data_IF_308468937015
#
_entry.id   IF_308468937015
#
_cell.length_a   1.000
_cell.length_b   1.000
_cell.length_c   1.000
_cell.angle_alpha   90.00
_cell.angle_beta   90.00
_cell.angle_gamma   90.00
#
_symmetry.space_group_name_H-M   'P 1'
#
loop_
_entity.id
_entity.type
_entity.pdbx_description
1 polymer ?
#
# COMPACT_ATOMS: atom_id res chain seq x y z
N UNK A 1 9.39 -26.86 7.30
CA UNK A 1 8.27 -27.48 7.29
C UNK A 1 6.94 -26.70 6.92
N UNK A 2 6.55 -26.12 7.56
CA UNK A 2 5.01 -25.50 7.56
C UNK A 2 5.06 -24.83 5.80
N UNK A 3 6.23 -23.88 5.36
CA UNK A 3 6.26 -23.23 4.45
C UNK A 3 5.72 -24.07 3.21
N UNK A 4 6.82 -25.59 3.23
CA UNK A 4 6.67 -26.15 1.57
C UNK A 4 5.17 -26.64 1.34
N UNK A 5 4.55 -27.09 2.72
CA UNK A 5 3.10 -27.55 3.26
C UNK A 5 2.04 -26.57 2.47
N UNK A 6 2.29 -25.31 2.70
CA UNK A 6 1.26 -23.91 2.34
C UNK A 6 1.94 -24.00 0.28
N UNK A 7 2.82 -24.44 0.34
CA UNK A 7 3.04 -24.25 -1.65
C UNK A 7 2.61 -25.38 -1.97
N UNK A 8 2.85 -26.43 -1.36
CA UNK A 8 1.87 -27.76 -2.00
C UNK A 8 0.33 -27.37 -2.22
N UNK A 9 0.03 -26.96 -0.73
CA UNK A 9 -1.58 -26.69 -0.83
C UNK A 9 -1.99 -25.93 -2.20
N UNK A 10 -1.59 -24.48 -1.98
CA UNK A 10 -1.55 -23.78 -2.87
C UNK A 10 -1.87 -24.36 -4.49
N UNK A 11 -0.59 -25.24 -4.90
CA UNK A 11 -0.80 -25.70 -6.15
C UNK A 11 -1.32 -26.86 -6.43
N UNK A 12 -1.66 -27.72 -5.46
CA UNK A 12 -2.99 -28.69 -5.38
C UNK A 12 -4.60 -27.41 -5.48
N UNK A 13 -4.75 -26.66 -4.94
CA UNK A 13 -5.55 -25.69 -5.17
C UNK A 13 -5.73 -25.01 -6.02
N UNK A 14 -4.78 -24.88 -7.16
CA UNK A 14 -4.71 -24.00 -8.11
C UNK A 14 -5.04 -24.71 -9.55
N UNK A 15 -4.32 -26.39 -9.01
CA UNK A 15 -4.75 -27.35 -10.31
C UNK A 15 -6.25 -27.54 -10.13
N UNK A 16 -7.01 -27.75 -9.09
CA UNK A 16 -8.35 -28.49 -8.43
C UNK A 16 -9.39 -27.25 -9.22
N UNK A 17 -8.78 -25.90 -8.55
CA UNK A 17 -10.26 -25.02 -8.93
C UNK A 17 -9.97 -24.20 -9.85
N UNK A 18 -8.91 -24.47 -11.14
CA UNK A 18 -8.37 -23.91 -12.17
C UNK A 18 -9.53 -22.78 -12.88
N UNK A 19 -10.74 -23.19 -12.90
CA UNK A 19 -11.74 -22.77 -13.50
C UNK A 19 -12.68 -21.88 -12.55
N UNK A 20 -12.75 -21.98 -11.32
CA UNK A 20 -12.68 -21.00 -10.55
C UNK A 20 -11.67 -19.65 -10.73
N UNK A 21 -10.53 -19.36 -10.73
CA UNK A 21 -9.50 -18.44 -10.74
C UNK A 21 -9.18 -17.61 -11.62
N UNK A 22 -10.19 -18.12 -13.01
CA UNK A 22 -10.02 -17.02 -14.23
C UNK A 22 -10.85 -15.77 -13.89
N UNK A 23 -12.38 -16.45 -13.51
CA UNK A 23 -13.18 -15.10 -12.72
C UNK A 23 -12.44 -14.33 -12.01
N UNK A 24 -11.58 -14.81 -10.96
CA UNK A 24 -11.27 -13.94 -10.13
C UNK A 24 -9.87 -13.32 -10.51
N UNK A 25 -8.68 -13.66 -11.41
CA UNK A 25 -8.20 -13.19 -11.83
C UNK A 25 -8.48 -12.31 -13.21
N UNK A 26 -9.63 -12.07 -13.55
CA UNK A 26 -9.99 -11.39 -14.66
C UNK A 26 -10.80 -10.17 -13.87
N UNK A 27 -11.35 -10.58 -12.09
CA UNK A 27 -11.79 -9.59 -11.51
C UNK A 27 -10.36 -8.47 -10.85
N UNK A 28 -9.19 -9.11 -10.81
CA UNK A 28 -8.40 -8.45 -10.35
C UNK A 28 -8.12 -7.56 -11.75
N UNK A 29 -7.49 -7.88 -12.95
CA UNK A 29 -7.28 -7.55 -13.95
C UNK A 29 -8.55 -6.41 -14.02
N UNK A 30 -9.31 -6.57 -14.18
CA UNK A 30 -10.46 -5.09 -13.94
C UNK A 30 -10.53 -3.86 -13.11
N UNK A 31 -9.88 -4.53 -12.03
CA UNK A 31 -9.60 -3.41 -10.70
C UNK A 31 -8.42 -2.97 -11.67
N UNK A 32 -7.24 -3.50 -12.20
CA UNK A 32 -5.88 -2.69 -12.23
C UNK A 32 -5.97 -1.85 -13.30
N UNK A 33 -7.21 -2.30 -14.32
CA UNK A 33 -7.10 -1.42 -15.70
C UNK A 33 -8.35 0.00 -15.13
N UNK A 34 -9.35 -0.29 -13.96
CA UNK A 34 -9.84 0.89 -13.36
C UNK A 34 -9.23 1.91 -12.45
N UNK A 35 -7.99 1.15 -11.90
CA UNK A 35 -6.83 1.78 -10.96
C UNK A 35 -6.23 2.67 -11.82
N UNK A 36 -5.75 1.95 -12.89
CA UNK A 36 -4.97 3.16 -14.33
C UNK A 36 -5.34 3.87 -14.76
N UNK A 37 -6.76 3.43 -15.27
CA UNK A 37 -7.47 5.05 -15.21
C UNK A 37 -8.09 6.19 -14.41
N UNK A 38 -8.44 5.83 -13.29
CA UNK A 38 -8.41 7.03 -12.76
C UNK A 38 -7.35 7.48 -12.24
N UNK A 39 -6.14 6.88 -11.90
CA UNK A 39 -4.53 7.39 -11.42
C UNK A 39 -4.26 8.10 -12.65
N UNK A 40 -4.59 7.77 -13.81
CA UNK A 40 -4.49 8.94 -15.17
C UNK A 40 -5.08 9.99 -14.87
N UNK A 41 -6.77 10.17 -14.98
CA UNK A 41 -7.25 10.91 -15.14
C UNK A 41 -7.30 12.00 -13.45
N UNK A 42 -7.15 11.63 -12.34
CA UNK A 42 -6.85 12.53 -11.47
C UNK A 42 -5.65 12.65 -10.85
N UNK A 43 -4.46 12.10 -11.74
CA UNK A 43 -3.03 12.57 -11.50
C UNK A 43 -2.94 13.93 -12.74
N UNK A 44 -3.02 13.66 -13.63
CA UNK A 44 -3.52 14.40 -14.73
C UNK A 44 -4.32 16.17 -14.53
N UNK A 45 -5.21 15.93 -13.48
CA UNK A 45 -5.62 16.99 -12.98
C UNK A 45 -5.22 17.83 -12.10
N UNK A 46 -4.06 17.52 -10.98
CA UNK A 46 -3.11 17.46 -9.97
C UNK A 46 -2.19 17.91 -10.61
N UNK A 47 -1.30 17.89 -11.69
CA UNK A 47 -0.72 18.04 -11.86
C UNK A 47 -0.27 19.56 -12.54
N UNK A 48 -0.94 20.08 -13.21
CA UNK A 48 -0.93 21.98 -13.19
C UNK A 48 0.04 22.70 -11.66
N UNK A 49 -1.27 22.18 -10.83
CA UNK A 49 -0.82 23.13 -9.47
C UNK A 49 0.55 22.22 -8.57
N UNK A 50 0.84 21.08 -9.14
CA UNK A 50 2.18 20.18 -8.48
C UNK A 50 3.01 21.18 -8.92
N UNK A 51 3.06 21.23 -10.60
CA UNK A 51 3.95 22.11 -11.29
C UNK A 51 3.82 23.33 -10.84
N UNK A 52 3.23 24.23 -10.75
CA UNK A 52 3.31 25.36 -10.60
C UNK A 52 3.90 26.07 -8.72
N UNK A 53 3.10 25.04 -7.75
CA UNK A 53 3.59 25.00 -6.76
C UNK A 53 5.53 24.53 -7.06
N UNK A 54 5.89 23.55 -7.54
CA UNK A 54 7.29 23.22 -7.72
C UNK A 54 7.67 24.73 -7.92
N UNK A 55 7.55 25.26 -9.13
CA UNK A 55 8.07 26.97 -9.93
C UNK A 55 7.95 27.44 -8.71
N UNK A 56 6.89 27.84 -7.76
CA UNK A 56 6.87 28.73 -6.24
C UNK A 56 8.17 28.22 -5.63
N UNK A 57 8.29 27.23 -5.35
CA UNK A 57 9.74 26.68 -4.57
C UNK A 57 10.99 26.92 -5.33
N UNK A 58 10.95 27.10 -6.61
CA UNK A 58 12.10 26.71 -7.26
C UNK A 58 12.59 28.10 -7.24
N UNK A 59 11.85 29.17 -7.89
CA UNK A 59 11.61 30.65 -8.03
C UNK A 59 12.58 31.46 -6.42
N UNK A 60 12.15 30.30 -5.48
CA UNK A 60 12.13 31.20 -3.85
C UNK A 60 13.59 30.22 -3.48
N UNK A 61 14.40 29.20 -4.32
CA UNK A 61 15.24 28.72 -4.14
C UNK A 61 17.06 29.19 -4.38
N UNK A 62 16.46 30.61 -6.10
CA UNK A 62 17.10 30.71 -6.65
C UNK A 62 16.72 32.33 -5.95
N UNK A 63 16.22 33.09 -5.22
CA UNK A 63 16.12 34.40 -4.60
C UNK A 63 16.70 34.36 -3.52
N UNK A 64 17.44 33.21 -2.85
CA UNK A 64 17.83 33.34 -1.61
C UNK A 64 19.72 33.41 -1.44
N UNK A 65 19.65 35.24 -1.16
CA UNK A 65 20.62 35.89 -1.37
C UNK A 65 21.88 34.65 -0.81
N UNK A 66 22.86 34.19 -1.89
CA UNK A 66 24.21 34.16 -1.23
C UNK A 66 24.96 35.00 -0.15
N UNK A 67 24.52 35.07 0.90
CA UNK A 67 25.24 36.26 1.94
C UNK A 67 26.69 35.39 2.00
N UNK A 68 27.74 36.08 1.19
CA UNK A 68 29.13 35.82 1.31
C UNK A 68 29.02 35.64 2.88
N UNK A 69 30.14 34.74 3.28
CA UNK A 69 29.98 34.10 4.73
C UNK A 69 31.15 35.66 5.45
N UNK A 70 31.44 36.54 4.91
CA UNK A 70 32.31 37.96 5.53
C UNK A 70 31.77 39.32 5.56
N UNK A 71 29.94 39.20 4.83
CA UNK A 71 29.07 40.82 4.68
C UNK A 71 28.82 40.75 6.47
N UNK A 72 29.21 41.27 6.88
CA UNK A 72 28.78 41.81 8.69
C UNK A 72 27.91 42.95 8.62
N UNK A 73 27.22 43.32 7.66
CA UNK A 73 25.90 44.39 7.49
C UNK A 73 25.04 43.82 6.41
N UNK A 74 24.40 42.76 6.25
CA UNK A 74 22.83 43.01 5.61
C UNK A 74 22.10 43.71 6.30
N UNK A 75 21.58 44.56 5.22
CA UNK A 75 20.58 45.04 5.50
C UNK A 75 18.99 44.15 5.92
N UNK A 76 18.22 43.69 7.43
CA UNK A 76 17.31 43.15 7.35
C UNK A 76 16.33 43.39 5.93
N UNK A 77 16.50 44.93 5.57
CA UNK A 77 15.09 45.04 4.96
C UNK A 77 15.57 44.41 3.47
N UNK A 78 16.48 43.91 2.75
CA UNK A 78 16.79 43.49 2.01
C UNK A 78 16.39 41.84 1.72
N UNK A 79 16.41 41.29 3.25
CA UNK A 79 15.96 39.74 3.16
C UNK A 79 14.19 39.66 3.13
N UNK A 80 13.31 40.39 2.48
CA UNK A 80 12.30 40.56 2.49
C UNK A 80 11.82 39.73 1.58
N UNK A 81 11.95 38.13 2.06
CA UNK A 81 11.19 37.42 0.85
C UNK A 81 9.64 37.48 1.05
N UNK A 82 8.85 37.16 0.05
CA UNK A 82 7.39 37.88 -0.29
C UNK A 82 7.33 36.34 -1.12
N UNK A 83 7.71 34.97 -0.28
CA UNK A 83 6.68 33.96 -0.68
C UNK A 83 5.48 34.14 -0.87
N UNK A 84 4.61 33.71 -1.89
CA UNK A 84 3.38 34.16 -2.15
C UNK A 84 2.73 32.82 -2.04
N UNK A 85 2.15 33.04 -0.21
CA UNK A 85 1.78 32.01 0.16
C UNK A 85 0.31 32.29 -0.15
N UNK A 86 -0.18 33.10 -0.24
CA UNK A 86 -1.92 32.49 -0.48
C UNK A 86 -2.10 32.13 -1.72
N UNK A 87 -0.71 32.65 -2.76
CA UNK A 87 -1.39 31.50 -4.25
C UNK A 87 -0.56 30.10 -4.14
N UNK A 88 0.58 30.19 -3.29
CA UNK A 88 0.76 28.36 -2.71
C UNK A 88 -0.43 27.49 -1.82
N UNK A 89 -0.98 28.35 -1.11
CA UNK A 89 -2.16 27.51 -0.12
C UNK A 89 -3.19 27.15 -1.46
N UNK A 90 -3.55 28.23 -1.91
CA UNK A 90 -4.59 27.96 -3.14
C UNK A 90 -4.56 26.71 -3.74
N UNK A 91 -3.03 26.83 -4.26
CA UNK A 91 -2.44 25.39 -5.36
C UNK A 91 -2.42 24.08 -4.57
N UNK A 92 -1.92 24.10 -3.08
CA UNK A 92 -1.96 23.09 -2.21
C UNK A 92 -3.65 22.38 -1.78
N UNK A 93 -4.38 23.62 -1.43
CA UNK A 93 -5.62 23.25 -1.33
C UNK A 93 -5.87 22.36 -2.41
N UNK A 94 -6.01 22.36 -3.62
CA UNK A 94 -6.68 22.27 -4.99
C UNK A 94 -5.69 20.60 -4.85
N UNK A 95 -4.64 20.42 -4.74
CA UNK A 95 -3.79 19.44 -4.41
C UNK A 95 -4.47 18.34 -3.97
N UNK A 96 -4.53 18.87 -2.46
CA UNK A 96 -4.86 17.56 -1.25
C UNK A 96 -6.42 17.66 -1.69
N UNK A 97 -7.45 18.22 -2.28
CA UNK A 97 -8.73 17.89 -2.69
C UNK A 97 -8.55 16.79 -3.75
N UNK A 98 -7.26 16.67 -4.69
CA UNK A 98 -7.66 15.61 -5.79
C UNK A 98 -6.93 14.32 -5.31
N UNK A 99 -5.86 14.92 -4.23
CA UNK A 99 -5.52 13.68 -3.32
C UNK A 99 -6.44 12.96 -2.30
N UNK A 100 -7.52 13.75 -1.71
CA UNK A 100 -8.27 12.85 -0.90
C UNK A 100 -9.42 12.21 -1.81
N UNK A 101 -9.72 13.10 -3.11
CA UNK A 101 -10.29 12.29 -4.20
C UNK A 101 -10.58 10.98 -4.53
N UNK A 102 -8.73 10.91 -4.68
CA UNK A 102 -8.05 9.99 -5.40
C UNK A 102 -8.12 8.81 -4.23
N UNK A 103 -7.80 8.84 -3.13
CA UNK A 103 -7.73 7.82 -2.11
C UNK A 103 -9.08 7.51 -1.83
N UNK A 104 -10.14 8.38 -1.33
CA UNK A 104 -11.60 7.84 -1.17
C UNK A 104 -11.88 7.11 -2.08
N UNK A 105 -12.09 7.19 -4.07
CA UNK A 105 -12.37 6.85 -4.84
C UNK A 105 -11.37 4.95 -5.19
N UNK A 106 -10.28 5.25 -4.73
CA UNK A 106 -9.17 4.31 -4.49
C UNK A 106 -9.72 3.20 -3.37
N UNK A 107 -10.13 3.32 -2.33
CA UNK A 107 -10.33 3.05 -1.39
C UNK A 107 -12.36 2.35 -1.66
N UNK A 108 -12.88 2.43 -2.41
CA UNK A 108 -14.19 2.24 -2.77
C UNK A 108 -14.04 1.25 -3.52
N UNK A 109 -12.88 1.51 -5.17
CA UNK A 109 -12.66 0.26 -5.86
C UNK A 109 -11.94 -1.14 -5.22
N UNK A 110 -11.26 -0.49 -4.26
CA UNK A 110 -10.08 -1.78 -3.31
C UNK A 110 -11.01 -2.56 -2.73
N UNK A 111 -11.88 -2.11 -1.85
CA UNK A 111 -13.10 -2.70 -0.91
C UNK A 111 -14.17 -3.39 -1.85
N UNK A 112 -14.47 -2.99 -3.07
CA UNK A 112 -15.46 -3.64 -4.24
C UNK A 112 -14.82 -4.73 -4.97
N UNK A 113 -13.53 -4.91 -5.09
CA UNK A 113 -13.24 -5.66 -6.25
C UNK A 113 -12.45 -6.82 -4.88
N UNK A 114 -11.63 -6.12 -4.18
CA UNK A 114 -10.71 -7.14 -3.31
C UNK A 114 -11.78 -7.88 -2.36
N UNK A 115 -12.64 -7.15 -1.62
CA UNK A 115 -13.93 -8.00 -0.87
C UNK A 115 -14.10 -9.38 -1.41
N UNK A 116 -14.60 -9.12 -2.88
CA UNK A 116 -15.17 -10.28 -3.90
C UNK A 116 -14.15 -10.91 -3.94
N UNK A 117 -13.10 -10.87 -4.76
CA UNK A 117 -12.08 -11.55 -4.53
C UNK A 117 -11.45 -12.29 -3.19
N UNK A 118 -11.40 -11.72 -2.49
CA UNK A 118 -11.09 -12.64 -0.74
C UNK A 118 -12.03 -13.45 -0.47
N UNK A 119 -13.26 -12.68 -0.54
CA UNK A 119 -14.42 -13.53 -0.05
C UNK A 119 -14.60 -14.79 -1.17
N UNK A 120 -14.50 -14.88 -2.44
CA UNK A 120 -14.56 -15.84 -2.93
C UNK A 120 -13.43 -17.16 -2.90
N UNK A 121 -12.00 -16.61 -2.63
CA UNK A 121 -11.13 -17.57 -2.15
C UNK A 121 -10.91 -18.11 -0.68
N UNK A 122 -11.92 -17.39 0.30
CA UNK A 122 -12.23 -17.94 1.45
C UNK A 122 -12.80 -19.24 1.65
N UNK A 123 -13.94 -18.78 0.40
CA UNK A 123 -15.04 -19.77 0.11
C UNK A 123 -14.47 -21.06 -0.23
N UNK A 124 -13.13 -20.63 -1.40
CA UNK A 124 -12.54 -22.19 -1.59
C UNK A 124 -11.74 -22.94 -0.76
N UNK A 125 -11.33 -22.32 -0.02
CA UNK A 125 -10.12 -22.81 0.88
C UNK A 125 -10.70 -23.32 2.36
N UNK A 126 -11.67 -22.54 2.82
CA UNK A 126 -12.47 -22.73 3.93
C UNK A 126 -13.69 -23.61 4.11
N UNK A 127 -14.59 -23.43 2.63
CA UNK A 127 -15.74 -24.24 2.88
C UNK A 127 -16.58 -23.22 3.40
N UNK A 128 -16.48 -22.12 3.73
CA UNK A 128 -17.48 -21.07 4.71
C UNK A 128 -18.37 -20.16 3.81
N UNK A 129 -19.30 -20.00 4.54
CA UNK A 129 -19.86 -18.97 3.53
C UNK A 129 -20.41 -17.87 3.89
N UNK A 130 -20.74 -16.86 3.72
CA UNK A 130 -20.70 -15.63 3.94
C UNK A 130 -21.48 -14.50 2.61
N UNK A 131 -22.37 -13.63 2.89
CA UNK A 131 -23.30 -13.17 2.22
C UNK A 131 -22.29 -11.94 2.01
N UNK A 132 -22.01 -11.76 0.71
CA UNK A 132 -21.22 -10.65 0.78
C UNK A 132 -21.63 -9.38 0.79
N UNK A 133 -22.26 -8.73 1.18
CA UNK A 133 -22.37 -7.03 1.75
C UNK A 133 -22.10 -7.79 3.17
N UNK A 134 -22.19 -8.46 3.50
CA UNK A 134 -21.75 -8.51 5.20
C UNK A 134 -20.42 -8.55 5.55
N UNK A 135 -19.97 -9.05 4.09
CA UNK A 135 -18.18 -9.85 4.45
C UNK A 135 -17.41 -8.37 3.38
N UNK A 136 -17.80 -7.50 2.45
CA UNK A 136 -17.73 -6.53 2.53
C UNK A 136 -18.02 -5.13 3.14
N UNK A 137 -18.65 -5.23 3.77
CA UNK A 137 -18.80 -4.10 5.73
C UNK A 137 -17.97 -4.50 6.74
N UNK A 138 -17.11 -5.87 6.46
CA UNK A 138 -16.13 -6.16 7.62
C UNK A 138 -15.00 -5.64 6.67
N UNK A 139 -14.99 -6.52 5.21
CA UNK A 139 -13.31 -5.55 4.78
C UNK A 139 -13.52 -4.44 4.98
N UNK A 140 -14.25 -3.42 4.29
CA UNK A 140 -13.97 -1.69 4.53
C UNK A 140 -13.86 -1.60 5.72
N UNK A 141 -14.17 -1.83 7.06
CA UNK A 141 -13.88 -1.87 8.37
C UNK A 141 -12.66 -1.73 8.86
N UNK A 142 -12.47 -3.05 8.87
CA UNK A 142 -10.77 -3.25 8.63
C UNK A 142 -9.61 -2.76 7.68
N UNK A 143 -10.22 -2.30 6.53
CA UNK A 143 -9.39 -1.96 5.67
C UNK A 143 -9.09 -0.27 6.16
N UNK A 144 -10.17 0.33 6.56
CA UNK A 144 -10.19 1.50 7.17
C UNK A 144 -9.61 1.78 8.16
N UNK A 145 -9.46 1.05 9.40
CA UNK A 145 -8.35 0.88 10.59
C UNK A 145 -7.37 0.84 10.17
N UNK A 146 -6.75 -0.07 8.91
CA UNK A 146 -5.36 -0.33 8.69
C UNK A 146 -4.66 1.10 7.77
N UNK A 147 -5.82 1.84 7.12
CA UNK A 147 -5.34 3.01 6.04
C UNK A 147 -4.95 3.79 7.38
N UNK A 148 -6.29 4.10 8.56
CA UNK A 148 -6.03 5.15 9.78
C UNK A 148 -4.86 5.48 10.30
N UNK A 149 -4.42 3.73 10.76
CA UNK A 149 -2.97 3.54 11.58
C UNK A 149 -2.12 3.62 10.31
N UNK A 150 -1.85 3.92 8.99
CA UNK A 150 -1.00 4.49 8.23
C UNK A 150 -1.06 5.69 7.95
N UNK A 151 -1.93 6.55 8.11
CA UNK A 151 -1.96 7.87 7.96
C UNK A 151 -1.58 8.14 9.70
N UNK A 152 -2.09 8.30 10.67
CA UNK A 152 -1.44 8.70 11.75
C UNK A 152 0.10 8.41 11.88
N UNK A 153 0.62 7.26 11.27
CA UNK A 153 2.17 7.10 11.21
C UNK A 153 2.56 7.92 10.38
N UNK A 154 2.49 7.80 8.99
CA UNK A 154 3.12 8.68 7.89
C UNK A 154 2.95 10.05 8.61
N UNK A 155 1.60 10.90 9.05
CA UNK A 155 1.63 12.01 9.65
C UNK A 155 3.03 12.49 11.17
N UNK A 156 2.88 11.31 12.11
CA UNK A 156 4.07 11.06 13.01
C UNK A 156 5.74 11.17 12.09
N UNK A 157 5.77 10.25 11.02
CA UNK A 157 6.94 10.70 10.54
C UNK A 157 6.88 12.02 9.62
N UNK A 158 6.07 12.48 9.04
CA UNK A 158 6.61 13.52 8.59
C UNK A 158 6.41 15.05 9.66
N UNK A 159 5.88 15.13 10.60
CA UNK A 159 6.21 15.70 12.20
C UNK A 159 8.05 15.71 12.27
N UNK A 160 8.42 14.02 12.51
CA UNK A 160 9.85 13.80 12.83
C UNK A 160 10.83 14.78 11.58
N UNK A 161 10.68 13.93 10.69
CA UNK A 161 11.00 14.84 9.26
C UNK A 161 11.48 15.89 9.38
N UNK A 162 10.43 17.02 9.61
CA UNK A 162 10.40 18.34 9.86
C UNK A 162 11.19 18.98 10.81
N UNK A 163 11.21 18.47 11.81
CA UNK A 163 11.64 18.40 12.72
C UNK A 163 13.12 18.72 12.87
N UNK A 164 13.46 17.61 12.08
CA UNK A 164 14.99 17.32 12.01
C UNK A 164 15.44 18.30 10.93
N UNK A 165 14.68 18.60 10.14
CA UNK A 165 15.10 19.48 8.74
C UNK A 165 15.25 21.06 9.29
N UNK A 166 14.74 21.67 10.29
CA UNK A 166 14.88 22.85 11.11
C UNK A 166 15.83 22.29 12.34
N UNK A 167 16.74 21.25 12.29
CA UNK A 167 17.27 21.35 13.29
C UNK A 167 17.16 21.35 14.63
N UNK A 168 15.93 21.41 15.31
CA UNK A 168 15.00 20.90 16.36
C UNK A 168 15.74 19.24 17.43
N UNK A 169 15.66 18.57 16.13
CA UNK A 169 16.73 17.41 16.71
C UNK A 169 17.76 16.89 15.69
N UNK A 170 18.60 17.21 16.07
CA UNK A 170 20.29 16.89 15.34
C UNK A 170 20.70 15.39 15.47
N UNK A 171 19.67 14.31 15.62
CA UNK A 171 20.41 13.06 15.66
C UNK A 171 19.73 12.18 15.03
N UNK A 172 18.34 12.13 13.70
CA UNK A 172 17.70 11.59 13.29
C UNK A 172 18.22 11.44 11.86
N UNK A 173 18.88 11.19 11.06
CA UNK A 173 18.65 11.49 9.52
C UNK A 173 17.65 11.42 8.55
N UNK A 174 17.68 12.00 7.65
CA UNK A 174 16.43 11.79 6.83
C UNK A 174 16.51 10.30 6.69
N UNK A 175 17.69 9.15 5.63
CA UNK A 175 17.84 8.21 5.71
C UNK A 175 17.19 7.19 6.81
N UNK A 176 17.12 7.59 7.85
CA UNK A 176 16.47 6.88 9.39
C UNK A 176 14.99 7.07 9.14
N UNK A 177 14.75 8.00 9.14
CA UNK A 177 13.08 8.31 8.62
C UNK A 177 12.30 7.37 7.96
N UNK A 178 13.14 7.48 6.84
CA UNK A 178 12.79 6.68 5.31
C UNK A 178 12.57 5.23 5.40
N UNK A 179 13.40 4.55 6.37
CA UNK A 179 14.06 3.40 6.65
C UNK A 179 12.84 2.91 7.96
N UNK A 180 12.04 3.92 8.80
CA UNK A 180 11.48 3.89 9.68
C UNK A 180 10.16 3.71 9.40
N UNK A 181 9.50 4.49 8.04
CA UNK A 181 8.49 4.35 7.12
C UNK A 181 8.47 3.71 6.09
N UNK A 182 9.56 2.87 5.61
CA UNK A 182 9.25 1.57 4.85
C UNK A 182 8.81 0.20 5.70
N UNK A 183 9.57 0.38 7.11
CA UNK A 183 9.38 -0.35 8.20
C UNK A 183 7.97 -0.71 8.76
N UNK A 184 7.42 0.75 8.66
CA UNK A 184 6.47 0.66 9.22
C UNK A 184 5.08 0.58 8.12
N UNK A 185 5.15 0.55 6.51
CA UNK A 185 4.41 0.54 5.89
C UNK A 185 4.28 -0.94 5.71
N UNK A 186 5.44 -1.94 5.52
CA UNK A 186 5.73 -3.39 5.52
C UNK A 186 4.68 -4.13 6.93
N UNK A 187 4.69 -3.88 8.19
CA UNK A 187 4.52 -4.27 9.07
C UNK A 187 2.94 -3.91 9.34
N UNK A 188 2.24 -2.75 8.54
CA UNK A 188 0.77 -2.71 8.60
C UNK A 188 0.72 -3.89 7.52
N UNK A 189 0.78 -3.68 6.49
CA UNK A 189 0.62 -4.83 5.08
C UNK A 189 0.59 -5.63 5.74
N UNK A 190 1.69 -6.50 6.71
CA UNK A 190 1.64 -7.86 7.13
C UNK A 190 0.40 -7.74 7.54
N UNK A 191 0.43 -7.52 8.82
CA UNK A 191 -1.46 -7.45 9.55
C UNK A 191 -2.24 -7.40 9.07
N UNK A 192 -2.44 -6.12 7.95
CA UNK A 192 -3.48 -6.29 6.65
C UNK A 192 -3.79 -7.43 6.07
N UNK A 193 -2.94 -8.28 5.77
CA UNK A 193 -3.14 -9.49 5.03
C UNK A 193 -3.25 -10.77 5.82
N UNK A 194 -2.87 -10.46 7.18
CA UNK A 194 -3.62 -11.33 8.02
C UNK A 194 -5.16 -11.42 8.45
N UNK A 195 -4.99 -10.34 9.17
CA UNK A 195 -6.60 -9.63 9.05
C UNK A 195 -7.50 -10.19 7.68
N UNK A 196 -7.55 -9.63 6.64
CA UNK A 196 -8.07 -10.21 5.60
C UNK A 196 -7.95 -11.46 5.26
N UNK A 197 -7.08 -12.32 5.32
CA UNK A 197 -7.04 -14.03 5.43
C UNK A 197 -8.21 -14.49 6.71
N UNK A 198 -8.21 -13.91 8.12
CA UNK A 198 -9.04 -14.46 9.07
C UNK A 198 -10.35 -13.81 9.03
N UNK A 199 -10.61 -12.69 8.23
CA UNK A 199 -12.05 -12.33 8.19
C UNK A 199 -13.39 -12.78 8.38
N UNK A 200 -13.31 -14.30 7.45
CA UNK A 200 -14.41 -14.94 7.25
C UNK A 200 -14.77 -16.09 8.33
N UNK A 201 -13.71 -15.98 9.53
CA UNK A 201 -13.92 -16.19 10.57
C UNK A 201 -14.12 -16.06 11.71
N UNK A 202 -13.99 -14.43 11.70
CA UNK A 202 -14.22 -13.62 13.39
C UNK A 202 -14.93 -12.54 12.54
N UNK A 203 -15.61 -12.04 13.65
CA UNK A 203 -16.37 -10.76 13.88
C UNK A 203 -15.25 -9.73 14.04
N UNK A 204 -15.31 -8.52 13.37
CA UNK A 204 -14.24 -7.49 13.07
C UNK A 204 -13.94 -6.98 14.67
N UNK A 205 -14.09 -6.93 15.85
CA UNK A 205 -13.94 -6.53 17.01
C UNK A 205 -12.77 -7.32 17.61
N UNK A 206 -12.90 -8.94 17.46
CA UNK A 206 -12.29 -9.93 17.94
C UNK A 206 -10.93 -10.56 16.93
N UNK A 207 -11.29 -10.20 15.78
CA UNK A 207 -10.49 -10.34 14.53
C UNK A 207 -9.28 -9.11 14.70
N UNK A 208 -8.74 -8.33 15.39
CA UNK A 208 -7.71 -7.36 15.50
C UNK A 208 -6.46 -8.33 16.33
N UNK A 209 -7.15 -8.80 17.77
CA UNK A 209 -6.70 -9.21 18.73
C UNK A 209 -6.15 -10.87 18.14
N UNK A 210 -7.41 -11.61 17.19
CA UNK A 210 -6.69 -12.77 16.46
C UNK A 210 -5.41 -12.89 15.69
N UNK A 211 -6.02 -11.53 15.01
CA UNK A 211 -4.55 -10.89 14.03
C UNK A 211 -2.57 -10.75 14.53
N UNK A 212 -3.23 -10.01 15.46
CA UNK A 212 -1.66 -9.94 16.20
C UNK A 212 -1.30 -11.31 16.78
N UNK A 213 -2.35 -12.04 17.51
CA UNK A 213 -1.71 -13.17 18.14
C UNK A 213 -1.47 -13.91 17.18
N UNK A 214 -1.88 -14.23 16.06
CA UNK A 214 -1.28 -15.06 15.07
C UNK A 214 -0.68 -14.32 14.16
N UNK A 215 0.16 -13.02 14.21
CA UNK A 215 0.87 -12.42 13.28
C UNK A 215 2.49 -12.47 14.00
N UNK A 216 2.15 -12.75 15.43
CA UNK A 216 3.19 -12.39 16.81
C UNK A 216 3.41 -14.23 16.62
N UNK A 217 2.85 -14.97 17.08
CA UNK A 217 3.30 -16.48 17.49
C UNK A 217 3.71 -17.21 16.63
N UNK A 218 3.04 -16.78 14.76
CA UNK A 218 2.98 -17.79 14.05
C UNK A 218 4.04 -17.14 13.08
N UNK A 219 5.21 -15.63 13.24
CA UNK A 219 5.92 -15.00 12.40
C UNK A 219 6.44 -16.11 11.36
N UNK A 220 7.38 -16.82 12.16
CA UNK A 220 8.05 -18.09 11.04
C UNK A 220 7.29 -19.09 10.21
N UNK A 221 6.12 -18.59 10.52
CA UNK A 221 5.84 -18.99 9.06
C UNK A 221 5.00 -18.01 8.32
N UNK A 222 3.96 -17.19 8.78
CA UNK A 222 3.48 -16.24 7.67
C UNK A 222 4.92 -15.45 7.63
N UNK A 223 5.74 -14.59 8.10
CA UNK A 223 6.52 -13.72 7.58
C UNK A 223 7.22 -14.28 6.54
N UNK A 224 7.91 -15.22 6.44
CA UNK A 224 8.36 -15.74 5.36
C UNK A 224 7.74 -15.83 4.28
N UNK A 225 6.28 -16.14 4.42
CA UNK A 225 5.32 -15.85 3.66
C UNK A 225 4.46 -14.77 2.66
N UNK A 226 5.04 -13.66 3.50
CA UNK A 226 4.47 -12.74 3.36
C UNK A 226 6.00 -12.15 2.56
N UNK A 227 7.10 -12.27 3.00
CA UNK A 227 8.51 -11.45 2.38
C UNK A 227 8.55 -11.87 0.72
N UNK A 228 8.34 -13.79 0.87
CA UNK A 228 8.43 -14.62 -0.64
C UNK A 228 7.36 -13.64 -1.82
N UNK A 229 6.37 -13.46 -0.78
CA UNK A 229 5.17 -12.34 -1.93
C UNK A 229 5.81 -10.97 -2.29
N UNK A 230 6.22 -10.00 -1.57
CA UNK A 230 6.71 -9.30 -1.56
C UNK A 230 7.94 -9.17 -2.17
N UNK A 231 8.50 -10.01 -2.75
CA UNK A 231 10.03 -10.45 -3.28
C UNK A 231 9.60 -10.63 -4.66
N UNK A 232 8.38 -11.59 -4.79
CA UNK A 232 8.08 -11.66 -6.07
C UNK A 232 7.19 -10.82 -7.05
N UNK A 233 6.72 -9.87 -6.02
CA UNK A 233 6.22 -8.55 -6.92
C UNK A 233 7.08 -7.68 -6.75
N UNK A 234 8.66 -7.36 -6.40
CA UNK A 234 9.03 -6.82 -6.46
C UNK A 234 9.84 -7.12 -8.00
N UNK A 235 10.15 -8.47 -8.27
CA UNK A 235 11.09 -8.98 -9.25
C UNK A 235 10.25 -8.86 -10.45
N UNK A 236 9.12 -8.69 -10.36
CA UNK A 236 8.06 -8.63 -11.22
C UNK A 236 7.44 -7.08 -12.01
N UNK A 237 7.63 -6.65 -11.05
CA UNK A 237 7.44 -4.88 -11.02
C UNK A 237 8.36 -4.31 -11.64
N UNK A 238 9.88 -4.75 -11.20
CA UNK A 238 10.99 -4.74 -11.79
C UNK A 238 11.85 -4.96 -13.14
N UNK A 239 11.02 -6.41 -14.03
CA UNK A 239 11.02 -6.75 -14.87
C UNK A 239 10.23 -5.77 -16.04
N UNK A 240 8.76 -5.57 -15.55
CA UNK A 240 7.76 -4.72 -16.42
C UNK A 240 8.81 -3.39 -16.41
N UNK A 241 8.98 -2.82 -15.45
CA UNK A 241 9.77 -1.54 -15.44
C UNK A 241 10.98 -1.33 -17.08
N UNK A 242 11.69 -2.48 -16.62
CA UNK A 242 13.16 -2.72 -17.52
C UNK A 242 12.09 -3.07 -18.70
N UNK A 243 11.52 -4.05 -19.06
CA UNK A 243 10.93 -4.05 -20.44
C UNK A 243 9.55 -2.92 -21.08
N UNK A 244 9.09 -1.91 -20.32
CA UNK A 244 8.54 -0.73 -20.35
C UNK A 244 9.40 0.03 -21.40
N UNK A 245 10.60 0.28 -21.12
CA UNK A 245 11.59 1.36 -21.91
C UNK A 245 11.79 0.67 -22.95
N UNK A 246 11.94 -0.89 -23.60
CA UNK A 246 11.85 -1.57 -24.34
C UNK A 246 10.54 -1.38 -25.19
N UNK A 247 9.52 -1.36 -24.90
CA UNK A 247 8.17 -1.75 -25.34
C UNK A 247 7.03 -1.73 -24.05
N UNK A 248 5.84 -0.46 -24.61
CA UNK A 248 5.81 -0.51 -23.66
C UNK A 248 3.80 -1.52 -23.64
N UNK A 249 3.95 -1.94 -25.13
CA UNK A 249 2.82 -2.85 -25.18
C UNK A 249 3.50 -4.72 -25.04
N UNK A 250 4.54 -4.76 -24.91
CA UNK A 250 5.50 -5.59 -23.96
C UNK A 250 4.95 -6.05 -22.70
N UNK A 251 5.30 -4.77 -21.91
CA UNK A 251 5.46 -4.59 -20.57
C UNK A 251 3.77 -4.91 -19.99
N UNK A 252 3.05 -4.57 -20.97
CA UNK A 252 1.32 -4.99 -20.60
C UNK A 252 1.03 -6.22 -21.16
N UNK A 253 1.34 -6.70 -22.13
CA UNK A 253 0.91 -7.59 -22.17
C UNK A 253 1.65 -8.87 -20.81
N UNK A 254 3.12 -8.53 -20.61
CA UNK A 254 3.61 -9.26 -19.38
C UNK A 254 2.78 -9.21 -18.09
N UNK A 255 2.13 -7.84 -17.93
CA UNK A 255 1.77 -7.58 -16.67
C UNK A 255 0.43 -8.12 -16.31
N UNK A 256 -0.19 -8.72 -17.74
CA UNK A 256 -1.40 -9.51 -17.88
C UNK A 256 -1.14 -10.75 -17.36
N UNK A 257 -0.07 -11.48 -18.13
CA UNK A 257 0.09 -12.43 -17.75
C UNK A 257 1.29 -12.82 -16.77
N UNK A 258 1.65 -12.28 -16.18
CA UNK A 258 2.66 -12.36 -14.81
C UNK A 258 1.99 -11.74 -13.53
N UNK A 259 2.01 -10.84 -13.77
CA UNK A 259 1.45 -9.24 -12.04
C UNK A 259 0.19 -9.90 -12.01
N UNK A 260 -1.26 -9.96 -12.95
CA UNK A 260 -1.98 -11.05 -12.01
C UNK A 260 -2.55 -11.93 -11.82
N UNK A 261 -1.79 -13.75 -12.47
CA UNK A 261 -1.76 -14.36 -11.96
C UNK A 261 -1.00 -14.35 -10.53
N UNK A 262 -0.39 -13.42 -10.00
CA UNK A 262 0.86 -13.77 -9.32
C UNK A 262 -0.56 -12.70 -7.88
N UNK A 263 -1.36 -11.67 -8.26
CA UNK A 263 -1.90 -11.91 -7.30
C UNK A 263 -3.07 -12.31 -6.67
N UNK A 264 -3.48 -13.32 -7.68
CA UNK A 264 -4.55 -14.10 -7.70
C UNK A 264 -4.02 -15.51 -6.44
N UNK A 265 -2.47 -15.71 -6.92
CA UNK A 265 -1.91 -16.84 -6.38
C UNK A 265 -1.61 -16.35 -5.11
N UNK A 266 -0.54 -14.92 -4.83
CA UNK A 266 -0.05 -14.70 -3.63
C UNK A 266 -1.39 -14.79 -2.46
N UNK A 267 -2.30 -14.45 -2.76
CA UNK A 267 -3.61 -14.65 -2.07
C UNK A 267 -4.33 -15.70 -1.80
N UNK A 268 -4.04 -16.35 -2.25
CA UNK A 268 -4.12 -18.13 -2.18
C UNK A 268 -3.29 -18.73 -0.87
N UNK A 269 -1.94 -18.41 -1.50
CA UNK A 269 -1.04 -18.99 -0.75
C UNK A 269 -0.74 -17.96 0.35
N UNK A 270 -1.08 -17.08 0.97
CA UNK A 270 -1.03 -16.13 2.18
C UNK A 270 -2.05 -17.09 2.67
N UNK A 271 -3.19 -16.82 2.13
CA UNK A 271 -4.87 -17.07 3.01
C UNK A 271 -4.48 -19.01 3.72
N UNK A 272 -4.02 -19.94 2.78
CA UNK A 272 -3.84 -21.50 2.98
C UNK A 272 -2.64 -21.40 4.07
N UNK A 273 -1.67 -20.31 3.94
CA UNK A 273 -0.36 -20.35 5.27
C UNK A 273 -0.97 -19.77 6.52
N UNK A 274 -1.95 -18.79 6.11
CA UNK A 274 -2.66 -18.52 7.80
C UNK A 274 -3.99 -19.27 7.81
N UNK A 275 -4.67 -20.12 7.57
CA UNK A 275 -5.15 -21.45 7.75
C UNK A 275 -4.65 -22.56 8.90
N UNK A 276 -3.11 -23.10 7.93
CA UNK A 276 -2.52 -23.67 8.88
C UNK A 276 -1.75 -23.21 10.37
N UNK A 277 -1.45 -22.12 9.78
CA UNK A 277 -0.84 -21.44 11.19
C UNK A 277 -1.76 -21.16 12.40
N UNK A 278 -3.26 -21.06 12.03
CA UNK A 278 -4.59 -21.03 12.70
C UNK A 278 -4.94 -22.06 13.23
N UNK A 279 -5.13 -23.47 12.54
CA UNK A 279 -4.68 -24.91 12.64
C UNK A 279 -4.07 -24.86 13.79
N UNK A 280 -2.54 -24.86 13.94
CA UNK A 280 -1.26 -25.28 14.79
C UNK A 280 -1.90 -24.30 16.11
N UNK A 281 -2.25 -23.36 15.56
CA UNK A 281 -2.36 -22.95 16.97
C UNK A 281 -3.45 -23.31 17.93
N UNK A 282 -5.30 -23.60 17.38
CA UNK A 282 -5.97 -24.07 17.71
C UNK A 282 -5.39 -25.72 19.11
N UNK A 283 -4.51 -26.22 18.26
CA UNK A 283 -3.84 -27.60 19.01
C UNK A 283 -3.05 -27.83 19.90
N UNK A 284 -2.30 -26.49 20.07
CA UNK A 284 -1.22 -25.99 21.65
C UNK A 284 -1.83 -25.47 22.34
N UNK A 285 -3.45 -25.18 22.49
CA UNK A 285 -3.96 -24.56 23.77
C UNK A 285 -5.47 -25.69 23.90
#
# INVERSE_FOLDING_TARGET
MSFFLSLQATRKLLWREKKHLLPLTLLDLTFFVLFALLHTFIVLQALPDLSAMNQLIAKESLNVPQVPLDAENVDPSQLQFSFPIEEFQTRFAVVIKFAALYLLVMFILYNLFFAYTWLKTSILLKKKQMPYLQYLKRFAGINALWILLFIVGSYLLVIAATATMFGQIAIISSGVVDAVGIALGVLLLYFAMISHALLIDYPTLSLLKKTFALGIQRIATLGPAFLLIGALYYLVVELLSRLSAISVVLSFVLFILLFVPLVTGSRMFFMAAAEEASRRMKKET
#
